data_IF_505476737300
#
_entry.id   IF_505476737300
#
_cell.length_a   1.000
_cell.length_b   1.000
_cell.length_c   1.000
_cell.angle_alpha   90.00
_cell.angle_beta   90.00
_cell.angle_gamma   90.00
#
_symmetry.space_group_name_H-M   'P 1'
#
loop_
_entity.id
_entity.type
_entity.pdbx_description
1 polymer ?
#
# COMPACT_ATOMS: atom_id res chain seq x y z
N UNK A 1 -34.88 15.76 12.81
CA UNK A 1 -33.57 14.90 13.57
C UNK A 1 -32.79 14.78 12.23
N UNK A 2 -32.17 15.63 11.72
CA UNK A 2 -31.31 15.57 10.73
C UNK A 2 -30.27 14.46 10.67
N UNK A 3 -30.07 13.50 9.65
CA UNK A 3 -29.11 12.24 9.58
C UNK A 3 -27.73 12.43 9.78
N UNK A 4 -27.14 12.06 10.96
CA UNK A 4 -25.72 12.96 11.01
C UNK A 4 -24.59 12.07 9.75
N UNK A 5 -23.96 12.89 9.07
CA UNK A 5 -23.24 12.64 8.08
C UNK A 5 -22.28 10.94 8.36
N UNK A 6 -22.10 10.27 7.59
CA UNK A 6 -21.72 9.12 8.32
C UNK A 6 -20.66 9.00 7.59
N UNK A 7 -18.95 9.29 8.36
CA UNK A 7 -17.97 9.66 7.97
C UNK A 7 -16.99 8.14 7.02
N UNK A 8 -17.64 7.21 7.05
CA UNK A 8 -17.22 6.10 6.66
C UNK A 8 -17.95 5.95 4.99
N UNK A 9 -19.09 6.48 4.91
CA UNK A 9 -20.15 7.00 3.52
C UNK A 9 -19.47 7.52 2.43
N UNK A 10 -18.90 9.30 2.82
CA UNK A 10 -18.35 10.43 2.72
C UNK A 10 -17.06 9.86 2.12
N UNK A 11 -16.31 9.10 3.09
CA UNK A 11 -15.03 8.66 2.54
C UNK A 11 -15.08 7.90 1.06
N UNK A 12 -16.13 6.84 1.37
CA UNK A 12 -15.95 6.06 0.48
C UNK A 12 -16.55 6.58 -1.09
N UNK A 13 -17.55 7.95 -0.96
CA UNK A 13 -17.95 8.63 -1.56
C UNK A 13 -16.86 9.36 -2.66
N UNK A 14 -15.96 10.06 -1.94
CA UNK A 14 -15.12 10.71 -2.29
C UNK A 14 -13.76 9.96 -2.76
N UNK A 15 -13.82 8.23 -2.33
CA UNK A 15 -13.22 7.23 -3.39
C UNK A 15 -13.15 6.95 -4.65
N UNK A 16 -14.79 6.50 -4.84
CA UNK A 16 -15.70 6.29 -5.87
C UNK A 16 -15.08 7.25 -6.83
N UNK A 17 -14.80 8.98 -6.79
CA UNK A 17 -14.79 10.20 -7.61
C UNK A 17 -13.36 10.60 -8.04
N UNK A 18 -12.77 9.62 -7.56
CA UNK A 18 -11.02 9.50 -7.92
C UNK A 18 -10.84 8.78 -9.30
N UNK A 19 -9.94 9.05 -10.37
CA UNK A 19 -9.31 8.18 -10.92
C UNK A 19 -8.74 6.63 -10.73
N UNK A 20 -9.41 5.98 -10.97
CA UNK A 20 -8.58 4.38 -10.41
C UNK A 20 -7.21 4.23 -10.00
N UNK A 21 -6.40 4.84 -11.17
CA UNK A 21 -4.90 4.98 -10.76
C UNK A 21 -4.61 5.47 -9.37
N UNK A 22 -5.47 7.23 -9.24
CA UNK A 22 -5.23 7.87 -8.37
C UNK A 22 -5.59 6.61 -6.84
N UNK A 23 -6.73 5.77 -6.93
CA UNK A 23 -7.45 5.29 -6.04
C UNK A 23 -6.70 4.28 -5.29
N UNK A 24 -5.54 3.87 -6.02
CA UNK A 24 -4.50 2.90 -6.37
C UNK A 24 -3.36 3.50 -5.26
N UNK A 25 -3.00 4.60 -5.65
CA UNK A 25 -2.10 5.43 -4.93
C UNK A 25 -2.03 5.90 -3.79
N UNK A 26 -3.67 6.47 -3.38
CA UNK A 26 -3.97 6.64 -2.36
C UNK A 26 -4.25 5.47 -1.37
N UNK A 27 -4.35 3.99 -1.69
CA UNK A 27 -4.02 2.81 -1.05
C UNK A 27 -2.26 2.47 -0.23
N UNK A 28 -1.65 2.98 -1.03
CA UNK A 28 0.23 2.62 -1.47
C UNK A 28 0.00 3.79 0.11
N UNK A 29 -0.54 5.16 -0.32
CA UNK A 29 -0.23 6.59 1.08
C UNK A 29 -0.57 5.81 2.16
N UNK A 30 -1.69 5.76 2.25
CA UNK A 30 -2.43 4.95 3.67
C UNK A 30 -1.48 4.03 4.27
N UNK A 31 -0.83 2.67 3.86
CA UNK A 31 -0.25 1.90 4.38
C UNK A 31 1.36 2.83 4.56
N UNK A 32 1.80 3.23 3.64
CA UNK A 32 3.27 4.39 4.52
C UNK A 32 2.80 5.26 5.42
N UNK A 33 1.73 5.99 5.61
CA UNK A 33 1.51 6.64 7.09
C UNK A 33 1.44 5.55 7.87
N UNK A 34 0.97 4.37 7.92
CA UNK A 34 0.89 3.49 8.82
C UNK A 34 2.01 3.04 9.32
N UNK A 35 3.33 2.80 8.46
CA UNK A 35 4.53 2.38 8.69
C UNK A 35 5.14 3.37 9.00
N UNK A 36 5.27 4.71 8.67
CA UNK A 36 5.51 5.95 9.05
C UNK A 36 5.05 5.83 10.92
N UNK A 37 4.04 5.84 11.29
CA UNK A 37 3.43 5.76 12.89
C UNK A 37 4.07 5.04 13.44
N UNK A 38 4.17 3.57 13.13
CA UNK A 38 5.21 2.53 13.45
C UNK A 38 6.60 2.80 13.83
N UNK A 39 7.47 3.86 13.26
CA UNK A 39 9.12 3.80 13.37
C UNK A 39 8.85 4.94 14.77
N UNK A 40 7.82 5.23 15.33
CA UNK A 40 7.71 6.18 16.61
C UNK A 40 7.84 4.84 18.04
N UNK A 41 7.99 5.84 19.27
CA UNK A 41 9.03 5.04 20.42
C UNK A 41 7.30 4.83 21.21
N UNK A 42 7.75 4.13 22.29
CA UNK A 42 6.51 4.08 23.41
C UNK A 42 5.37 2.49 23.36
N UNK A 43 5.08 2.39 24.43
CA UNK A 43 4.20 1.06 24.67
C UNK A 43 3.42 0.43 23.87
N UNK A 44 3.05 0.93 22.37
CA UNK A 44 2.15 0.55 21.54
C UNK A 44 3.15 0.87 20.23
N UNK A 45 4.17 0.97 20.47
CA UNK A 45 4.91 0.95 19.12
C UNK A 45 5.02 -0.81 18.77
N UNK A 46 5.39 -1.58 19.27
CA UNK A 46 5.34 -3.11 18.74
C UNK A 46 4.05 -3.30 18.12
N UNK A 47 2.99 -2.98 18.79
CA UNK A 47 1.67 -3.47 18.18
C UNK A 47 1.46 -2.60 17.01
N UNK A 48 1.70 -1.24 16.89
CA UNK A 48 1.55 -0.44 15.74
C UNK A 48 2.41 -1.01 14.57
N UNK A 49 3.89 -1.32 14.90
CA UNK A 49 4.63 -2.32 13.67
C UNK A 49 3.57 -3.29 13.73
N UNK A 50 3.39 -4.18 14.16
CA UNK A 50 2.85 -5.51 13.79
C UNK A 50 1.99 -5.44 12.74
N UNK A 51 0.91 -4.36 13.27
CA UNK A 51 -0.45 -4.26 12.34
C UNK A 51 0.43 -3.54 10.74
N UNK A 52 1.15 -2.58 10.68
CA UNK A 52 1.33 -2.19 9.91
C UNK A 52 2.22 -2.78 8.88
N UNK A 53 2.79 -3.81 9.70
CA UNK A 53 3.64 -4.67 8.70
C UNK A 53 2.59 -5.76 8.22
N UNK A 54 1.67 -6.26 8.73
CA UNK A 54 0.64 -6.56 8.64
C UNK A 54 -0.49 -6.80 7.01
N UNK A 55 -0.61 -5.39 7.18
CA UNK A 55 -1.53 -4.53 6.30
C UNK A 55 -0.16 -4.31 5.03
N UNK A 56 0.85 -3.67 5.13
CA UNK A 56 1.75 -4.07 3.66
C UNK A 56 2.15 -4.89 3.20
N UNK A 57 2.14 -6.11 4.01
CA UNK A 57 1.75 -7.41 3.40
C UNK A 57 0.75 -8.04 2.20
N UNK A 58 -0.45 -7.50 3.25
CA UNK A 58 -1.74 -7.77 2.13
C UNK A 58 -1.69 -6.83 1.04
N UNK A 59 -0.79 -5.76 1.39
CA UNK A 59 -1.31 -4.91 -0.01
C UNK A 59 0.34 -5.51 -0.99
N UNK A 60 1.32 -6.25 -1.04
CA UNK A 60 1.71 -6.67 -1.74
C UNK A 60 1.62 -7.94 -1.95
N UNK A 61 0.60 -8.91 -1.73
CA UNK A 61 0.16 -9.92 -2.28
C UNK A 61 -0.97 -9.76 -3.17
N UNK A 62 -1.81 -8.81 -2.87
CA UNK A 62 -2.77 -8.24 -3.76
C UNK A 62 -2.14 -7.68 -4.51
N UNK A 63 -1.28 -6.75 -5.01
CA UNK A 63 -0.35 -6.12 -6.19
C UNK A 63 0.33 -7.49 -6.52
N UNK A 64 0.70 -8.54 -6.19
CA UNK A 64 1.17 -9.59 -6.94
C UNK A 64 0.03 -10.49 -8.15
N UNK A 65 -1.13 -10.62 -6.81
CA UNK A 65 -2.44 -11.34 -7.60
C UNK A 65 -2.71 -11.20 -9.14
N UNK A 66 -2.70 -9.49 -8.79
CA UNK A 66 -3.54 -8.58 -10.27
C UNK A 66 -2.10 -8.70 -11.24
N UNK A 67 -0.85 -9.00 -11.08
CA UNK A 67 -0.30 -8.54 -12.12
C UNK A 67 0.42 -9.74 -12.52
N UNK A 68 -0.25 -10.97 -12.12
CA UNK A 68 0.08 -12.60 -12.95
C UNK A 68 -0.99 -12.62 -13.23
N UNK A 69 -1.89 -12.14 -12.81
CA UNK A 69 -3.70 -12.74 -13.69
C UNK A 69 -3.15 -11.82 -15.24
N UNK A 70 -3.39 -13.34 -16.18
CA UNK A 70 -3.11 -13.21 -17.14
C UNK A 70 -3.85 -11.73 -18.40
N UNK A 71 -4.88 -11.22 -17.91
CA UNK A 71 -5.55 -10.55 -18.44
C UNK A 71 -4.86 -8.69 -18.41
N UNK A 72 -4.23 -8.69 -17.23
CA UNK A 72 -3.80 -7.61 -16.85
C UNK A 72 -2.99 -6.97 -18.15
N UNK A 73 -3.07 -5.64 -18.36
CA UNK A 73 -3.37 -4.42 -19.40
C UNK A 73 -1.45 -4.00 -19.41
N UNK A 74 -0.83 -4.27 -18.81
CA UNK A 74 0.66 -3.83 -18.68
C UNK A 74 1.43 -4.95 -18.73
N UNK A 75 2.67 -4.25 -19.71
CA UNK A 75 3.42 -5.23 -20.34
C UNK A 75 4.23 -6.22 -19.75
N UNK A 76 4.20 -7.57 -20.05
CA UNK A 76 4.65 -8.15 -19.70
C UNK A 76 6.13 -8.17 -18.85
N UNK A 77 7.32 -7.61 -19.09
CA UNK A 77 8.32 -7.27 -18.92
C UNK A 77 8.24 -5.97 -17.62
N UNK A 78 7.58 -5.53 -17.74
CA UNK A 78 7.02 -4.34 -16.54
C UNK A 78 6.37 -5.17 -15.33
N UNK A 79 5.19 -5.98 -15.93
CA UNK A 79 4.69 -6.76 -14.33
C UNK A 79 5.92 -7.33 -14.35
N UNK A 80 6.45 -8.15 -14.32
CA UNK A 80 7.69 -8.99 -14.19
C UNK A 80 8.58 -8.03 -12.88
N UNK A 81 8.91 -6.75 -13.59
CA UNK A 81 9.75 -5.78 -13.04
C UNK A 81 8.90 -5.67 -11.20
N UNK A 82 7.91 -5.37 -11.56
CA UNK A 82 6.91 -5.07 -10.36
C UNK A 82 6.95 -6.24 -9.15
N UNK A 83 6.82 -7.33 -10.03
CA UNK A 83 6.53 -8.75 -8.92
C UNK A 83 8.24 -9.04 -8.51
N UNK A 84 9.05 -8.79 -9.27
CA UNK A 84 10.36 -8.54 -8.29
C UNK A 84 10.60 -7.70 -7.36
N UNK A 85 10.14 -6.62 -7.39
CA UNK A 85 10.26 -5.61 -6.12
C UNK A 85 9.00 -6.28 -5.03
N UNK A 86 7.94 -6.53 -5.44
CA UNK A 86 7.04 -6.68 -4.46
C UNK A 86 7.94 -8.06 -3.83
N UNK A 87 8.61 -9.30 -4.04
CA UNK A 87 8.93 -10.07 -3.18
C UNK A 87 10.20 -10.39 -2.82
N UNK A 88 10.57 -8.43 -3.01
CA UNK A 88 11.72 -8.20 -2.62
C UNK A 88 10.91 -7.74 -1.24
N UNK A 89 10.08 -6.59 -1.12
CA UNK A 89 9.09 -6.38 -0.19
C UNK A 89 8.51 -8.03 0.92
N UNK A 90 8.11 -8.54 0.33
CA UNK A 90 7.73 -9.62 1.16
C UNK A 90 9.02 -10.36 1.87
N UNK A 91 10.14 -10.25 1.44
CA UNK A 91 11.65 -11.12 2.27
C UNK A 91 12.21 -9.84 3.18
N UNK A 92 11.87 -8.95 3.01
CA UNK A 92 12.60 -7.86 4.14
C UNK A 92 11.58 -7.84 4.73
N UNK A 93 10.26 -8.39 4.82
CA UNK A 93 9.03 -8.47 5.76
C UNK A 93 9.21 -9.58 6.72
N UNK A 94 10.00 -10.66 6.21
CA UNK A 94 10.37 -11.86 7.03
C UNK A 94 11.36 -11.81 8.14
N UNK A 95 12.20 -10.78 7.71
CA UNK A 95 13.12 -10.94 8.91
C UNK A 95 12.71 -10.40 10.63
N UNK A 96 13.60 -11.09 11.30
CA UNK A 96 13.32 -10.43 12.95
C UNK A 96 12.86 -8.73 12.79
N UNK A 97 13.97 -7.89 12.35
CA UNK A 97 14.13 -6.77 11.94
C UNK A 97 13.83 -5.80 10.70
N UNK A 98 12.57 -6.11 10.41
CA UNK A 98 12.44 -5.43 8.94
C UNK A 98 13.06 -4.10 8.99
N UNK A 99 13.45 -3.68 7.72
CA UNK A 99 13.78 -2.11 7.48
C UNK A 99 12.55 -1.73 7.03
N UNK A 100 12.15 -0.82 8.19
CA UNK A 100 10.50 0.28 7.97
C UNK A 100 10.96 1.54 6.56
N UNK A 101 12.07 1.42 6.60
CA UNK A 101 12.66 3.02 5.81
C UNK A 101 12.73 2.66 4.13
N UNK A 102 13.44 0.88 3.99
CA UNK A 102 13.07 0.93 2.66
C UNK A 102 11.60 0.26 2.14
N UNK A 103 10.89 -0.24 3.16
CA UNK A 103 9.45 -0.38 2.79
C UNK A 103 8.52 0.99 2.64
N UNK A 104 9.19 1.80 3.49
CA UNK A 104 8.34 2.77 3.10
C UNK A 104 8.16 3.41 1.75
N UNK A 105 10.02 3.68 1.21
CA UNK A 105 10.78 4.04 0.21
C UNK A 105 9.99 3.58 -1.28
N UNK A 106 9.90 2.04 -1.13
CA UNK A 106 9.47 1.46 -2.26
C UNK A 106 7.70 1.40 -2.40
N UNK A 107 7.07 1.68 -1.36
CA UNK A 107 5.53 1.92 -1.37
C UNK A 107 5.33 3.84 -1.78
N UNK A 108 6.10 4.59 -1.54
CA UNK A 108 6.06 6.33 -2.15
C UNK A 108 6.23 5.60 -3.71
N UNK A 109 7.50 5.19 -3.88
CA UNK A 109 7.69 5.00 -5.62
C UNK A 109 6.45 4.79 -6.34
N UNK A 110 5.83 3.32 -5.44
CA UNK A 110 4.67 2.85 -6.54
C UNK A 110 3.50 3.96 -6.22
N UNK A 111 3.16 4.48 -5.46
CA UNK A 111 2.41 5.77 -5.25
C UNK A 111 2.58 6.90 -6.43
N UNK A 112 3.97 7.09 -6.01
CA UNK A 112 4.56 8.76 -7.20
C UNK A 112 4.29 7.90 -8.72
N UNK A 113 4.00 6.91 -9.07
CA UNK A 113 3.97 6.19 -10.57
C UNK A 113 3.09 6.00 -11.04
N UNK A 114 2.00 5.91 -10.29
CA UNK A 114 0.71 5.48 -10.28
C UNK A 114 0.02 6.76 -10.57
N UNK A 115 0.43 8.16 -9.80
CA UNK A 115 -0.32 9.23 -9.98
C UNK A 115 -0.05 10.39 -10.39
N UNK A 116 1.20 9.92 -11.23
CA UNK A 116 2.13 10.42 -12.51
C UNK A 116 1.33 10.00 -13.97
N UNK A 117 0.48 8.97 -13.77
CA UNK A 117 0.21 8.66 -15.48
C UNK A 117 -1.50 8.74 -15.26
N UNK A 118 -2.23 9.62 -14.78
CA UNK A 118 -3.32 10.20 -14.72
C UNK A 118 -3.61 11.11 -15.94
#
# INVERSE_FOLDING_TARGET
MMPQPNPALAYRATRAALPVREQEADVFRRVNGALRAAQGEGAEAGLRAIRALADNRRLWLAVEGVLIDPTNALPAPLRASIVSVGRTVLREMEKDEPDLAFLIGVNENMAAGLAMNN
#
